data_IF_491053342897
#
_entry.id   IF_491053342897
#
_cell.length_a   1.000
_cell.length_b   1.000
_cell.length_c   1.000
_cell.angle_alpha   90.00
_cell.angle_beta   90.00
_cell.angle_gamma   90.00
#
_symmetry.space_group_name_H-M   'P 1'
#
loop_
_entity.id
_entity.type
_entity.pdbx_description
1 polymer ?
#
# COMPACT_ATOMS: atom_id res chain seq x y z
N UNK A 1 -5.17 -15.41 -0.46
CA UNK A 1 -4.09 -14.26 -1.24
C UNK A 1 -5.04 -13.16 -1.67
N UNK A 2 -5.57 -13.25 -2.72
CA UNK A 2 -6.32 -12.26 -3.70
C UNK A 2 -7.07 -11.27 -2.84
N UNK A 3 -7.68 -11.74 -1.87
CA UNK A 3 -8.27 -10.19 -1.11
C UNK A 3 -7.59 -10.28 -0.17
N UNK A 4 -6.45 -10.19 0.60
CA UNK A 4 -5.92 -10.54 1.43
C UNK A 4 -5.00 -9.03 1.07
N UNK A 5 -4.57 -9.50 -0.37
CA UNK A 5 -3.37 -8.36 -0.74
C UNK A 5 -4.39 -7.55 -1.58
N UNK A 6 -5.49 -7.49 -1.87
CA UNK A 6 -6.15 -6.05 -2.08
C UNK A 6 -7.00 -5.28 -1.28
N UNK A 7 -7.42 -5.93 0.35
CA UNK A 7 -7.62 -4.95 1.79
C UNK A 7 -6.52 -4.10 2.00
N UNK A 8 -5.35 -4.91 1.96
CA UNK A 8 -4.35 -4.42 2.55
C UNK A 8 -3.66 -2.95 1.22
N UNK A 9 -3.89 -3.48 0.37
CA UNK A 9 -3.50 -2.51 -1.13
C UNK A 9 -4.51 -0.94 -0.77
N UNK A 10 -5.63 -1.48 -0.75
CA UNK A 10 -7.30 0.05 -0.46
C UNK A 10 -6.47 0.36 0.98
N UNK A 11 -6.01 -0.05 2.19
CA UNK A 11 -5.63 0.84 3.68
C UNK A 11 -4.53 1.38 3.17
N UNK A 12 -3.60 1.20 2.43
CA UNK A 12 -2.49 1.85 2.68
C UNK A 12 -2.39 2.95 1.48
N UNK A 13 -3.07 2.65 0.09
CA UNK A 13 -3.07 4.14 -1.08
C UNK A 13 -4.01 4.71 -0.52
N UNK A 14 -4.94 4.13 0.49
CA UNK A 14 -6.19 5.07 0.89
C UNK A 14 -5.10 5.72 1.97
N UNK A 15 -4.91 5.65 3.14
CA UNK A 15 -3.63 6.42 3.71
C UNK A 15 -2.68 7.06 3.35
N UNK A 16 -1.90 6.42 2.43
CA UNK A 16 -0.84 7.46 1.52
C UNK A 16 -1.54 8.54 0.88
N UNK A 17 -2.67 8.39 0.06
CA UNK A 17 -3.46 9.21 -0.32
C UNK A 17 -4.19 10.88 1.19
N UNK A 18 -4.67 9.72 1.54
CA UNK A 18 -4.94 11.06 2.48
C UNK A 18 -3.95 11.68 3.29
N UNK A 19 -3.17 11.37 3.40
CA UNK A 19 -1.29 11.90 4.02
C UNK A 19 -0.82 12.62 2.85
N UNK A 20 -0.85 12.67 1.63
CA UNK A 20 0.07 13.18 0.47
C UNK A 20 0.27 14.63 0.92
N UNK A 21 -0.56 15.35 0.74
CA UNK A 21 -0.54 16.61 0.76
C UNK A 21 -0.78 17.61 2.74
N UNK A 22 -1.54 16.99 3.33
CA UNK A 22 -1.33 17.05 5.00
C UNK A 22 -0.24 16.77 5.68
N UNK A 23 0.92 16.13 4.57
CA UNK A 23 2.02 15.00 5.58
C UNK A 23 2.79 16.06 6.76
N UNK A 24 3.14 17.37 6.19
CA UNK A 24 3.84 18.38 6.95
C UNK A 24 3.19 19.03 8.05
N UNK A 25 1.63 18.87 8.01
CA UNK A 25 0.84 19.08 9.16
C UNK A 25 1.03 18.40 10.58
N UNK A 26 0.82 16.76 9.93
CA UNK A 26 1.30 15.78 11.01
C UNK A 26 2.20 15.88 11.54
N UNK A 27 3.33 15.99 10.91
CA UNK A 27 4.39 15.93 11.61
C UNK A 27 5.02 17.25 12.07
N UNK A 28 4.39 18.20 11.86
CA UNK A 28 4.65 19.76 12.46
C UNK A 28 3.97 19.24 13.89
N UNK A 29 2.48 18.85 13.74
CA UNK A 29 1.59 18.86 15.15
C UNK A 29 2.06 17.58 16.26
N UNK A 30 2.76 16.34 15.61
CA UNK A 30 3.18 15.57 16.67
C UNK A 30 4.77 16.12 17.12
N UNK A 31 5.47 16.86 16.29
CA UNK A 31 6.43 16.83 16.95
C UNK A 31 6.60 18.46 17.25
N UNK A 32 5.84 18.87 17.43
CA UNK A 32 5.39 20.27 18.31
C UNK A 32 6.40 21.87 17.32
N UNK A 33 6.70 21.25 16.08
CA UNK A 33 6.71 22.19 15.52
C UNK A 33 8.57 22.28 15.54
N UNK A 34 9.54 21.54 16.45
CA UNK A 34 10.81 21.22 16.24
C UNK A 34 11.45 21.05 15.21
N UNK A 35 11.16 19.92 14.68
CA UNK A 35 11.44 19.74 13.09
C UNK A 35 10.81 19.82 12.36
N UNK A 36 11.69 20.53 11.02
CA UNK A 36 11.19 21.09 9.97
C UNK A 36 11.02 19.70 9.20
N UNK A 37 9.94 19.38 8.89
CA UNK A 37 9.96 18.49 7.90
C UNK A 37 9.91 18.30 5.90
N UNK A 38 11.07 17.37 6.12
CA UNK A 38 11.41 17.34 4.40
C UNK A 38 9.98 16.53 3.79
N UNK A 39 9.38 17.21 3.10
CA UNK A 39 8.25 16.49 2.09
C UNK A 39 8.14 15.63 1.22
N UNK A 40 9.52 15.88 0.40
CA UNK A 40 10.13 14.99 -0.45
C UNK A 40 10.45 14.01 -0.10
N UNK A 41 11.34 13.50 1.23
CA UNK A 41 11.47 12.39 1.96
C UNK A 41 10.14 11.44 2.52
N UNK A 42 9.54 12.36 3.47
CA UNK A 42 8.32 12.09 3.22
C UNK A 42 7.19 11.31 2.61
N UNK A 43 6.87 11.50 1.48
CA UNK A 43 6.55 11.16 -0.15
C UNK A 43 7.73 10.13 -0.74
N UNK A 44 8.42 10.41 -0.42
CA UNK A 44 8.87 8.95 -1.03
C UNK A 44 9.44 7.68 0.24
N UNK A 45 8.89 7.74 1.32
CA UNK A 45 8.72 7.15 2.15
C UNK A 45 7.20 6.70 2.01
N UNK A 46 6.04 7.20 2.03
CA UNK A 46 5.27 6.69 1.81
C UNK A 46 4.71 5.90 0.49
N UNK A 47 5.21 6.15 -0.49
CA UNK A 47 5.46 5.49 -2.08
C UNK A 47 6.11 4.28 -1.53
N UNK A 48 7.35 4.13 -0.60
CA UNK A 48 8.01 3.16 -0.13
C UNK A 48 6.50 1.57 0.66
N UNK A 49 6.60 2.64 1.32
CA UNK A 49 5.26 1.37 2.25
C UNK A 49 4.06 1.27 1.11
N UNK A 50 3.43 1.73 -0.06
CA UNK A 50 2.32 1.32 -0.74
C UNK A 50 3.53 0.10 -1.63
N UNK A 51 4.39 -0.14 -1.86
CA UNK A 51 5.40 -0.92 -2.90
C UNK A 51 5.78 -1.89 -1.27
N UNK A 52 5.83 -1.76 -0.77
CA UNK A 52 6.52 -2.85 0.07
C UNK A 52 4.98 -3.82 0.76
N UNK A 53 4.04 -3.19 0.93
CA UNK A 53 2.40 -3.49 1.06
C UNK A 53 2.36 -4.91 0.53
N UNK A 54 3.08 -4.69 -1.27
CA UNK A 54 2.07 -5.76 -2.48
C UNK A 54 3.01 -7.30 -2.04
N UNK A 55 4.17 -6.74 -2.03
CA UNK A 55 4.83 -8.59 -0.95
C UNK A 55 4.84 -8.70 -0.01
N UNK A 56 4.63 -7.79 0.94
CA UNK A 56 4.81 -8.06 2.45
C UNK A 56 3.06 -8.85 2.88
N UNK A 57 2.17 -8.59 2.35
CA UNK A 57 1.13 -9.06 2.59
C UNK A 57 0.77 -10.66 1.71
N UNK A 58 1.87 -10.98 0.45
CA UNK A 58 2.28 -11.71 -0.21
C UNK A 58 2.99 -12.97 0.90
N UNK A 59 3.58 -12.54 1.52
CA UNK A 59 4.59 -13.15 2.49
C UNK A 59 4.07 -13.98 3.30
N UNK A 60 2.91 -13.87 3.75
CA UNK A 60 2.37 -14.39 4.54
C UNK A 60 1.76 -15.80 4.53
N UNK A 61 2.18 -16.18 3.17
CA UNK A 61 1.59 -17.46 2.68
C UNK A 61 2.61 -18.63 2.60
N UNK A 62 4.07 -17.89 2.00
CA UNK A 62 5.57 -18.68 2.24
C UNK A 62 5.93 -19.16 4.13
N UNK A 63 5.46 -18.01 4.86
CA UNK A 63 5.81 -17.95 5.92
C UNK A 63 4.47 -18.97 6.90
N UNK A 64 3.57 -19.36 6.13
CA UNK A 64 2.08 -20.03 6.71
C UNK A 64 2.78 -21.54 6.65
N UNK A 65 3.21 -21.66 5.11
CA UNK A 65 3.95 -22.78 5.14
C UNK A 65 5.02 -23.22 5.18
N UNK A 66 5.72 -22.90 6.25
CA UNK A 66 7.32 -23.39 6.32
C UNK A 66 7.96 -23.18 5.53
N UNK A 67 8.19 -22.28 4.40
CA UNK A 67 9.28 -21.88 3.80
C UNK A 67 9.93 -20.63 3.99
N UNK A 68 10.03 -20.35 5.45
CA UNK A 68 10.82 -19.47 6.15
C UNK A 68 12.27 -19.24 5.28
N UNK A 69 12.80 -19.79 5.10
CA UNK A 69 14.45 -19.97 4.66
C UNK A 69 13.99 -19.16 3.20
N UNK A 70 13.61 -19.50 2.03
CA UNK A 70 13.17 -18.54 0.85
C UNK A 70 12.85 -17.24 1.20
N UNK A 71 11.68 -16.99 1.77
CA UNK A 71 11.17 -15.54 2.46
C UNK A 71 12.84 -15.01 3.04
N UNK A 72 13.08 -15.58 3.93
CA UNK A 72 14.48 -14.70 4.70
C UNK A 72 15.81 -14.23 3.82
N UNK A 73 15.90 -15.63 2.81
CA UNK A 73 16.76 -14.79 1.88
C UNK A 73 16.86 -13.93 0.84
N UNK A 74 15.61 -14.15 0.20
CA UNK A 74 14.96 -13.05 -0.53
C UNK A 74 15.06 -11.39 0.27
N UNK A 75 14.58 -11.51 1.57
CA UNK A 75 15.08 -10.33 2.16
C UNK A 75 16.28 -9.95 2.53
N UNK A 76 16.78 -10.83 2.94
CA UNK A 76 18.59 -10.82 2.97
C UNK A 76 19.30 -9.93 2.16
N UNK A 77 19.06 -10.23 0.66
CA UNK A 77 19.45 -10.02 -0.81
C UNK A 77 18.68 -8.57 -0.91
N UNK A 78 17.07 -8.36 -0.78
CA UNK A 78 16.96 -7.13 -0.72
C UNK A 78 17.60 -6.16 -0.02
N UNK A 79 17.07 -6.70 1.26
CA UNK A 79 18.09 -5.31 2.59
C UNK A 79 19.38 -4.93 2.40
N UNK A 80 20.49 -5.58 1.75
CA UNK A 80 21.86 -6.17 1.46
C UNK A 80 22.10 -4.77 0.01
N UNK A 81 21.10 -5.06 -0.79
CA UNK A 81 20.95 -4.64 -2.08
C UNK A 81 20.37 -2.91 -1.50
N UNK A 82 19.56 -2.72 -0.97
CA UNK A 82 18.86 -1.53 -0.48
C UNK A 82 19.98 -0.88 0.56
N UNK A 83 21.30 -0.97 1.38
CA UNK A 83 21.83 -0.61 2.03
C UNK A 83 22.74 -0.35 1.34
N UNK A 84 23.31 -1.29 -0.31
CA UNK A 84 24.22 -0.77 -0.53
C UNK A 84 24.19 0.60 -1.79
N UNK A 85 23.32 0.54 -2.39
CA UNK A 85 22.39 0.95 -3.41
C UNK A 85 22.28 2.46 -2.33
N UNK A 86 21.51 2.80 -1.41
CA UNK A 86 21.93 3.87 -0.01
C UNK A 86 23.08 4.93 -0.30
N UNK A 87 23.93 3.96 0.11
CA UNK A 87 25.49 4.00 0.25
C UNK A 87 25.82 4.67 -1.34
N UNK A 88 25.58 4.41 -2.06
CA UNK A 88 25.97 4.94 -3.47
C UNK A 88 24.98 6.16 -3.83
N UNK A 89 24.07 6.27 -3.42
CA UNK A 89 23.19 7.51 -3.41
C UNK A 89 23.20 8.74 -2.95
N UNK A 90 24.13 8.27 -1.59
CA UNK A 90 23.66 9.44 -0.81
C UNK A 90 24.51 10.61 -1.07
N UNK A 91 25.54 10.63 -1.85
CA UNK A 91 26.19 11.70 -2.16
C UNK A 91 25.82 12.37 -3.08
N UNK A 92 24.44 11.90 -4.27
CA UNK A 92 24.02 12.76 -4.78
C UNK A 92 22.38 13.17 -4.86
N UNK A 93 21.99 12.74 -4.06
CA UNK A 93 20.27 12.66 -4.14
C UNK A 93 20.15 13.09 -2.10
N UNK A 94 21.33 13.00 -1.13
CA UNK A 94 21.11 13.47 0.41
C UNK A 94 20.33 12.06 0.92
N UNK A 95 19.35 12.51 1.83
CA UNK A 95 18.43 11.20 2.81
C UNK A 95 17.92 11.32 2.09
N UNK A 96 16.74 11.54 0.60
CA UNK A 96 15.83 10.90 -0.19
C UNK A 96 16.35 9.84 -1.07
N UNK A 97 17.89 9.44 -0.86
CA UNK A 97 18.72 8.50 -1.95
C UNK A 97 17.78 6.86 -0.57
N UNK A 98 17.84 7.19 0.53
CA UNK A 98 17.49 6.27 1.18
C UNK A 98 15.89 5.10 0.57
N UNK A 99 14.71 6.00 0.81
CA UNK A 99 13.72 5.16 0.33
C UNK A 99 13.69 4.96 -1.39
N UNK A 100 14.28 5.83 -2.14
CA UNK A 100 14.65 5.21 -3.57
C UNK A 100 15.31 3.92 -4.03
N UNK A 101 16.33 3.62 -3.11
CA UNK A 101 16.96 2.58 -2.68
C UNK A 101 16.27 1.35 -2.04
N UNK A 102 15.71 1.81 -1.03
CA UNK A 102 14.73 0.63 -1.17
C UNK A 102 13.64 0.22 -1.74
N UNK A 103 13.19 1.55 -2.43
CA UNK A 103 12.50 1.31 -3.35
C UNK A 103 12.52 -0.09 -5.00
N UNK A 104 13.62 0.34 -5.10
CA UNK A 104 14.80 -0.50 -6.45
C UNK A 104 14.58 -2.02 -5.98
N UNK A 105 15.34 -1.88 -4.84
CA UNK A 105 15.82 -3.16 -4.20
C UNK A 105 14.75 -4.57 -3.98
N UNK A 106 13.50 -3.36 -2.85
CA UNK A 106 12.16 -4.37 -2.88
C UNK A 106 11.54 -4.25 -4.10
N UNK A 107 11.46 -3.73 -5.08
CA UNK A 107 10.71 -4.28 -6.70
C UNK A 107 11.67 -5.02 -7.39
N UNK A 108 12.79 -5.15 -7.20
CA UNK A 108 13.87 -6.33 -8.10
C UNK A 108 13.58 -7.64 -7.15
N UNK A 109 14.15 -7.55 -6.00
CA UNK A 109 13.94 -8.93 -4.86
C UNK A 109 12.82 -9.13 -4.55
N UNK A 110 11.43 -8.66 -3.96
CA UNK A 110 10.58 -9.34 -3.03
C UNK A 110 9.46 -9.20 -3.84
N UNK A 111 9.28 -8.33 -5.11
CA UNK A 111 7.89 -8.26 -6.48
C UNK A 111 8.14 -9.46 -7.04
N UNK A 112 9.18 -9.89 -7.12
CA UNK A 112 9.38 -10.82 -7.91
C UNK A 112 9.72 -12.79 -7.32
N UNK A 113 10.32 -12.41 -6.33
CA UNK A 113 10.55 -13.66 -6.09
C UNK A 113 9.24 -14.14 -4.53
N UNK A 114 9.21 -13.48 -4.02
CA UNK A 114 7.61 -13.33 -3.19
C UNK A 114 6.91 -13.85 -3.49
N UNK A 115 6.18 -13.14 -4.34
CA UNK A 115 4.80 -12.89 -5.04
C UNK A 115 5.04 -14.18 -6.12
N UNK A 116 5.70 -14.63 -6.84
CA UNK A 116 6.23 -15.53 -7.55
C UNK A 116 5.95 -16.72 -6.70
N UNK A 117 6.53 -16.87 -5.69
CA UNK A 117 6.71 -18.31 -4.79
C UNK A 117 4.56 -18.26 -4.13
N UNK A 118 4.36 -17.38 -3.56
CA UNK A 118 3.16 -17.52 -2.89
C UNK A 118 2.26 -17.86 -4.65
N UNK A 119 2.43 -17.06 -5.22
CA UNK A 119 1.36 -17.61 -6.53
C UNK A 119 1.72 -19.38 -6.78
N UNK A 120 2.61 -19.65 -7.05
CA UNK A 120 3.11 -21.04 -6.93
C UNK A 120 2.46 -21.55 -6.21
N UNK A 121 2.87 -21.77 -4.89
CA UNK A 121 1.81 -22.26 -4.00
C UNK A 121 0.29 -22.49 -3.78
N UNK A 122 -0.19 -21.38 -4.05
CA UNK A 122 -1.39 -21.37 -4.25
C UNK A 122 -1.92 -21.47 -5.62
N UNK A 123 -1.35 -22.07 -6.55
CA UNK A 123 -1.66 -22.51 -8.16
C UNK A 123 -2.00 -21.84 -8.96
N UNK A 124 -1.83 -20.15 -8.66
CA UNK A 124 -2.57 -19.06 -9.40
C UNK A 124 -1.34 -18.96 -10.22
N UNK A 125 -1.87 -18.59 -11.67
CA UNK A 125 -0.63 -17.72 -13.04
C UNK A 125 -0.44 -16.51 -12.33
N UNK A 126 1.41 -16.23 -12.60
CA UNK A 126 1.92 -15.27 -11.62
C UNK A 126 1.87 -13.31 -12.67
N UNK A 127 1.79 -13.93 -13.97
CA UNK A 127 1.61 -12.77 -15.03
C UNK A 127 0.38 -12.34 -14.86
N UNK A 128 -0.81 -12.65 -14.86
CA UNK A 128 -2.17 -12.41 -14.64
C UNK A 128 -2.39 -11.75 -13.40
N UNK A 129 -2.33 -12.53 -12.46
CA UNK A 129 -1.98 -11.59 -10.97
C UNK A 129 -1.16 -10.71 -10.95
N UNK A 130 -0.02 -10.45 -11.16
CA UNK A 130 1.04 -9.43 -11.16
C UNK A 130 0.23 -8.45 -11.66
N UNK A 131 0.03 -8.10 -13.12
CA UNK A 131 -0.38 -7.13 -14.51
C UNK A 131 -1.97 -6.81 -13.28
N UNK A 132 -2.51 -7.42 -13.11
CA UNK A 132 -4.31 -6.97 -12.74
C UNK A 132 -3.69 -6.19 -11.06
N UNK A 133 -3.28 -6.33 -10.20
CA UNK A 133 -2.74 -6.15 -8.92
C UNK A 133 -1.89 -4.76 -8.96
N UNK A 134 -1.31 -4.73 -9.89
CA UNK A 134 -0.25 -4.00 -10.18
C UNK A 134 -0.93 -2.80 -11.17
N UNK A 135 -1.99 -2.87 -12.31
CA UNK A 135 -2.65 -1.90 -12.91
C UNK A 135 -4.20 -1.31 -12.18
N UNK A 136 -4.08 -2.30 -11.40
CA UNK A 136 -5.50 -2.30 -10.58
C UNK A 136 -5.09 -1.10 -9.16
N UNK A 137 -4.41 -1.86 -8.85
CA UNK A 137 -3.48 -0.16 -7.89
C UNK A 137 -2.98 0.81 -8.19
N UNK A 138 -2.38 0.66 -9.98
CA UNK A 138 -2.32 1.88 -10.54
C UNK A 138 -3.53 2.91 -10.42
N UNK A 139 -4.58 2.45 -10.98
CA UNK A 139 -6.04 3.01 -11.16
C UNK A 139 -6.45 3.86 -9.67
N UNK A 140 -6.38 2.50 -9.28
CA UNK A 140 -6.56 3.47 -7.47
C UNK A 140 -5.82 4.24 -7.33
N UNK A 141 -4.65 4.25 -7.34
CA UNK A 141 -4.02 5.44 -6.80
C UNK A 141 -3.98 6.63 -7.58
N UNK A 142 -4.38 6.58 -8.61
CA UNK A 142 -4.46 7.87 -9.31
C UNK A 142 -5.92 8.45 -8.97
N UNK A 143 -7.11 7.40 -8.83
CA UNK A 143 -8.28 7.82 -8.35
C UNK A 143 -8.11 8.90 -7.27
N UNK A 144 -7.66 7.65 -6.25
CA UNK A 144 -7.45 8.59 -4.65
C UNK A 144 -6.34 9.36 -4.56
N UNK A 145 -5.63 9.77 -5.49
CA UNK A 145 -4.77 11.11 -5.59
C UNK A 145 -5.88 12.62 -5.88
N UNK A 146 -6.53 12.22 -7.10
CA UNK A 146 -7.25 13.17 -7.81
C UNK A 146 -8.18 13.55 -6.63
N UNK A 147 -8.80 12.83 -5.99
CA UNK A 147 -10.35 12.55 -5.02
C UNK A 147 -9.37 13.61 -3.42
N UNK A 148 -8.18 13.16 -2.89
CA UNK A 148 -7.43 13.99 -2.49
C UNK A 148 -7.31 15.45 -2.78
N UNK A 149 -6.89 15.62 -3.91
CA UNK A 149 -6.80 17.13 -4.52
C UNK A 149 -7.73 17.68 -4.18
N UNK A 150 -8.81 17.78 -4.61
CA UNK A 150 -10.32 18.04 -5.09
C UNK A 150 -10.85 18.49 -3.58
N UNK A 151 -10.24 17.57 -2.64
CA UNK A 151 -10.54 17.46 -0.97
C UNK A 151 -10.02 19.32 -0.96
N UNK A 152 -8.94 19.32 -1.50
CA UNK A 152 -7.76 20.31 -0.90
C UNK A 152 -8.37 21.45 -1.79
N UNK A 153 -8.56 21.67 -3.23
CA UNK A 153 -9.60 22.55 -3.53
C UNK A 153 -10.92 22.84 -3.57
N UNK A 154 -11.36 22.14 -2.74
CA UNK A 154 -13.23 22.49 -2.25
C UNK A 154 -13.17 23.21 -0.48
N UNK A 155 -12.29 22.81 0.47
CA UNK A 155 -11.72 22.41 1.64
C UNK A 155 -11.36 23.94 1.96
N UNK A 156 -11.10 25.00 2.35
CA UNK A 156 -10.06 26.16 2.12
C UNK A 156 -10.42 26.30 3.78
N UNK A 157 -10.18 24.90 4.43
CA UNK A 157 -10.37 25.05 6.21
C UNK A 157 -8.67 24.89 6.85
N UNK A 158 -8.55 25.17 8.12
CA UNK A 158 -7.57 24.47 8.13
C UNK A 158 -6.91 23.13 7.99
N UNK A 159 -5.77 22.56 8.07
CA UNK A 159 -5.40 21.09 7.98
C UNK A 159 -5.73 20.35 8.86
N UNK A 160 -6.38 20.21 10.03
CA UNK A 160 -7.11 19.76 10.35
C UNK A 160 -8.60 18.86 10.04
N UNK A 161 -9.19 19.95 9.17
CA UNK A 161 -10.57 19.65 8.67
C UNK A 161 -10.33 18.99 6.91
N UNK A 162 -9.12 19.17 6.42
CA UNK A 162 -8.67 18.90 5.19
C UNK A 162 -8.18 17.68 5.27
N UNK A 163 -7.44 17.21 6.40
CA UNK A 163 -7.23 15.35 6.84
C UNK A 163 -8.43 14.61 7.47
N UNK A 164 -9.06 15.29 7.77
CA UNK A 164 -10.58 14.04 8.33
C UNK A 164 -11.56 14.26 7.34
N UNK A 165 -11.73 14.97 5.99
CA UNK A 165 -12.73 14.88 5.20
C UNK A 165 -11.38 13.64 4.02
N UNK A 166 -10.44 14.05 4.33
CA UNK A 166 -9.46 13.18 3.57
C UNK A 166 -9.14 11.89 4.32
N UNK A 167 -9.26 11.33 5.46
CA UNK A 167 -9.70 10.60 6.30
C UNK A 167 -10.68 9.94 5.81
N UNK A 168 -12.00 10.10 5.27
CA UNK A 168 -13.10 9.58 5.61
C UNK A 168 -13.15 9.12 3.73
N UNK A 169 -13.03 10.18 3.14
CA UNK A 169 -13.80 10.41 1.91
C UNK A 169 -12.56 9.53 0.70
N UNK A 170 -10.95 9.70 0.95
CA UNK A 170 -10.34 9.18 0.01
C UNK A 170 -10.47 7.29 0.37
N UNK A 171 -10.39 6.65 1.73
CA UNK A 171 -10.84 5.57 1.56
C UNK A 171 -12.30 4.99 0.95
N UNK A 172 -13.19 5.51 1.26
CA UNK A 172 -14.11 5.31 0.29
C UNK A 172 -14.48 4.88 -1.42
N UNK A 173 -13.38 6.31 -1.65
CA UNK A 173 -13.28 5.90 -2.88
C UNK A 173 -11.78 5.12 -3.64
N UNK A 174 -11.27 4.35 -2.58
CA UNK A 174 -10.39 3.77 -2.63
C UNK A 174 -11.14 2.31 -2.84
N UNK A 175 -11.81 1.98 -1.84
CA UNK A 175 -12.75 0.79 -1.41
C UNK A 175 -13.36 0.86 -2.86
N UNK A 176 -14.31 1.79 -3.24
CA UNK A 176 -15.48 2.00 -5.01
C UNK A 176 -14.12 1.56 -5.95
N UNK A 177 -13.08 1.97 -6.02
CA UNK A 177 -12.16 1.59 -7.08
C UNK A 177 -11.71 -0.05 -7.11
N UNK A 178 -11.38 0.03 -6.40
CA UNK A 178 -10.73 -2.11 -5.73
C UNK A 178 -12.42 -3.06 -5.89
N UNK A 179 -13.27 -2.14 -6.04
CA UNK A 179 -14.64 -2.72 -6.02
C UNK A 179 -14.44 -3.65 -7.44
N UNK A 180 -14.68 -1.92 -8.49
CA UNK A 180 -14.80 -2.42 -9.15
C UNK A 180 -13.07 -3.17 -10.26
N UNK A 181 -12.28 -2.59 -10.10
CA UNK A 181 -10.73 -3.32 -10.54
C UNK A 181 -10.03 -4.34 -10.14
N UNK A 182 -9.73 -4.31 -8.62
CA UNK A 182 -9.22 -5.28 -7.72
C UNK A 182 -10.39 -6.60 -7.59
N UNK A 183 -10.99 -6.56 -7.61
CA UNK A 183 -12.11 -7.79 -7.00
C UNK A 183 -12.87 -8.63 -8.45
N UNK A 184 -12.33 -10.04 -8.01
CA UNK A 184 -13.07 -10.50 -8.95
C UNK A 184 -14.85 -10.82 -8.74
N UNK A 185 -15.20 -11.54 -9.79
CA UNK A 185 -17.06 -11.84 -9.78
C UNK A 185 -16.59 -12.37 -8.20
N UNK A 186 -15.72 -14.16 -8.21
CA UNK A 186 -16.02 -14.41 -6.68
C UNK A 186 -15.64 -14.36 -6.38
N UNK A 187 -14.82 -12.92 -5.60
CA UNK A 187 -14.21 -12.33 -4.75
C UNK A 187 -15.43 -11.69 -4.04
N UNK A 188 -16.33 -10.94 -4.88
CA UNK A 188 -17.49 -10.13 -4.53
C UNK A 188 -18.22 -10.94 -4.07
N UNK A 189 -18.54 -12.21 -4.42
CA UNK A 189 -19.52 -13.12 -3.96
C UNK A 189 -18.99 -13.50 -2.81
N UNK A 190 -17.73 -14.07 -2.43
CA UNK A 190 -17.37 -14.37 -1.21
C UNK A 190 -17.90 -13.14 -0.17
N UNK A 191 -17.51 -11.98 -0.27
CA UNK A 191 -17.87 -10.76 0.51
C UNK A 191 -19.00 -10.38 1.00
N UNK A 192 -19.71 -10.54 -0.18
CA UNK A 192 -21.49 -10.60 -0.02
C UNK A 192 -21.62 -11.45 1.00
N UNK A 193 -21.25 -12.80 0.42
CA UNK A 193 -21.64 -14.67 1.65
C UNK A 193 -21.14 -14.43 3.06
N UNK A 194 -20.46 -13.62 3.14
CA UNK A 194 -19.79 -13.22 4.62
C UNK A 194 -20.30 -12.23 5.14
N UNK A 195 -20.87 -10.79 4.53
CA UNK A 195 -21.51 -10.16 4.90
C UNK A 195 -23.52 -10.91 5.46
N UNK A 196 -23.79 -11.16 4.64
CA UNK A 196 -25.16 -11.95 4.88
C UNK A 196 -24.89 -13.22 6.11
N UNK A 197 -23.36 -13.48 6.23
CA UNK A 197 -23.35 -14.47 7.86
C UNK A 197 -23.34 -13.70 8.98
N UNK A 198 -22.86 -12.46 8.60
CA UNK A 198 -22.63 -11.47 10.15
C UNK A 198 -24.05 -10.87 10.44
N UNK A 199 -24.59 -10.03 9.13
CA UNK A 199 -25.90 -9.54 9.22
C UNK A 199 -26.63 -10.27 10.64
N UNK A 200 -27.30 -9.59 11.50
CA UNK A 200 -28.06 -10.18 12.77
C UNK A 200 -29.21 -10.58 11.76
N UNK A 201 -29.98 -11.81 12.08
CA UNK A 201 -30.84 -12.63 11.91
C UNK A 201 -32.00 -12.17 12.42
N UNK A 202 -32.79 -10.86 11.21
CA UNK A 202 -33.47 -10.44 11.77
C UNK A 202 -35.18 -11.44 11.68
N UNK A 203 -35.23 -12.39 12.83
CA UNK A 203 -36.28 -12.94 13.12
C UNK A 203 -36.44 -14.89 13.96
N UNK A 204 -35.68 -14.65 14.78
CA UNK A 204 -36.34 -15.69 16.03
C UNK A 204 -36.57 -14.78 17.25
N UNK A 205 -37.42 -14.36 17.39
CA UNK A 205 -38.44 -13.92 18.27
C UNK A 205 -40.10 -15.10 18.10
#
# INVERSE_FOLDING_TARGET
MRILVATSMIAVIALAGALWFDVPAVIHYWTRGRIEPDIGLLRLMLLQVVVQTLWMSASNIPAATNRHRSLSMSYMVSNVAGVALSALLLPRFGLNAIPISFIAAEIAACVHFVLRDACKIVGMDYPAFLVKTVSGSAIMSVAVWAAALAIQATIPGGAAARLTASMVFVPLVAAGVAWIFLFTVEDRQRLLGWAKRIAPREGVA
#
